data_IF_301275606055
#
_entry.id   IF_301275606055
#
_cell.length_a   1.000
_cell.length_b   1.000
_cell.length_c   1.000
_cell.angle_alpha   90.00
_cell.angle_beta   90.00
_cell.angle_gamma   90.00
#
_symmetry.space_group_name_H-M   'P 1'
#
loop_
_entity.id
_entity.type
_entity.pdbx_description
1 polymer ?
#
# COMPACT_ATOMS: atom_id res chain seq x y z
N UNK A 1 37.27 18.41 -2.84
CA UNK A 1 36.61 17.62 -2.02
C UNK A 1 35.43 17.96 -2.05
N UNK A 2 34.77 18.92 -2.73
CA UNK A 2 33.21 19.40 -2.84
C UNK A 2 32.95 18.43 -3.96
N UNK A 3 33.26 18.14 -4.69
CA UNK A 3 32.49 17.82 -6.12
C UNK A 3 31.72 15.62 -5.71
N UNK A 4 32.98 15.24 -5.33
CA UNK A 4 32.55 13.67 -5.19
C UNK A 4 31.36 13.71 -3.91
N UNK A 5 31.02 14.55 -3.19
CA UNK A 5 30.13 14.21 -1.97
C UNK A 5 29.13 15.18 -2.58
N UNK A 6 29.28 15.66 -3.33
CA UNK A 6 27.96 16.38 -4.14
C UNK A 6 27.60 15.38 -4.85
N UNK A 7 28.26 14.74 -6.07
CA UNK A 7 27.73 13.44 -6.62
C UNK A 7 27.48 12.53 -6.32
N UNK A 8 27.77 11.85 -4.78
CA UNK A 8 27.34 11.18 -4.16
C UNK A 8 25.74 11.29 -3.57
N UNK A 9 25.72 12.55 -2.97
CA UNK A 9 24.53 13.02 -2.67
C UNK A 9 23.32 12.77 -3.23
N UNK A 10 23.44 13.37 -4.52
CA UNK A 10 22.51 13.01 -6.28
C UNK A 10 22.87 11.84 -6.45
N UNK A 11 23.76 11.03 -6.74
CA UNK A 11 23.37 9.64 -6.63
C UNK A 11 22.81 8.54 -5.87
N UNK A 12 23.14 9.02 -4.72
CA UNK A 12 22.43 8.53 -3.47
C UNK A 12 20.78 9.04 -3.54
N UNK A 13 20.39 10.56 -4.23
CA UNK A 13 19.78 11.36 -3.69
C UNK A 13 18.63 10.57 -5.48
N UNK A 14 19.43 9.99 -6.33
CA UNK A 14 19.03 9.30 -7.61
C UNK A 14 18.98 7.66 -7.24
N UNK A 15 19.40 7.33 -6.20
CA UNK A 15 18.82 6.08 -5.64
C UNK A 15 17.67 5.91 -4.74
N UNK A 16 17.02 6.85 -3.94
CA UNK A 16 15.84 7.18 -3.44
C UNK A 16 15.21 7.12 -4.34
N UNK A 17 15.13 7.65 -5.70
CA UNK A 17 14.17 7.62 -6.36
C UNK A 17 14.07 5.81 -7.68
N UNK A 18 14.23 5.14 -6.68
CA UNK A 18 13.56 3.78 -7.64
C UNK A 18 12.56 3.45 -6.82
N UNK A 19 11.75 4.35 -7.97
CA UNK A 19 10.05 4.24 -8.05
C UNK A 19 9.80 2.41 -7.37
N UNK A 20 8.84 2.56 -5.87
CA UNK A 20 8.50 1.67 -5.20
C UNK A 20 6.77 1.62 -5.74
N UNK A 21 6.45 0.80 -6.26
CA UNK A 21 4.94 0.82 -7.35
C UNK A 21 4.23 0.27 -5.60
N UNK A 22 3.10 -0.05 -5.59
CA UNK A 22 2.59 -0.57 -4.85
C UNK A 22 1.54 -1.00 -5.82
N UNK A 23 0.74 -2.23 -5.18
CA UNK A 23 -0.53 -2.66 -5.93
C UNK A 23 -1.22 -3.05 -4.69
N UNK A 24 -2.58 -1.94 -4.61
CA UNK A 24 -4.33 -2.36 -4.11
C UNK A 24 -4.44 -4.04 -4.59
N UNK A 25 -4.54 -4.88 -4.48
CA UNK A 25 -4.84 -5.98 -5.05
C UNK A 25 -6.32 -6.70 -4.14
N UNK A 26 -7.09 -6.97 -4.89
CA UNK A 26 -8.32 -7.49 -4.64
C UNK A 26 -8.32 -8.45 -5.60
N UNK A 27 -9.04 -10.19 -5.07
CA UNK A 27 -8.89 -11.12 -5.76
C UNK A 27 -10.45 -11.71 -5.78
N UNK A 28 -11.49 -11.02 -6.37
CA UNK A 28 -12.52 -11.31 -6.71
C UNK A 28 -12.66 -13.08 -7.05
N UNK A 29 -12.68 -13.84 -6.64
CA UNK A 29 -13.08 -15.67 -7.34
C UNK A 29 -14.41 -15.75 -7.29
N UNK A 30 -14.72 -14.95 -8.08
CA UNK A 30 -16.35 -15.34 -8.48
C UNK A 30 -15.77 -16.61 -9.45
N UNK A 31 -16.16 -17.19 -9.03
CA UNK A 31 -17.02 -18.78 -9.85
C UNK A 31 -16.57 -19.26 -10.66
N UNK A 32 -15.24 -20.36 -11.00
CA UNK A 32 -15.82 -21.39 -11.55
C UNK A 32 -14.72 -22.76 -10.67
N UNK A 33 -15.25 -22.86 -9.79
CA UNK A 33 -15.09 -24.78 -9.24
C UNK A 33 -15.61 -25.49 -8.52
N UNK A 34 -17.00 -25.13 -9.18
CA UNK A 34 -18.15 -26.18 -9.40
C UNK A 34 -18.24 -27.53 -9.99
N UNK A 35 -17.48 -28.10 -10.21
CA UNK A 35 -16.95 -28.96 -11.40
C UNK A 35 -16.18 -30.84 -10.82
N UNK A 36 -15.35 -30.36 -10.24
CA UNK A 36 -14.35 -31.54 -10.33
C UNK A 36 -14.59 -32.24 -8.50
N UNK A 37 -15.60 -31.79 -7.74
CA UNK A 37 -16.32 -32.60 -6.35
C UNK A 37 -16.88 -33.46 -7.31
N UNK A 38 -16.61 -34.59 -7.58
CA UNK A 38 -17.53 -35.77 -8.08
C UNK A 38 -16.86 -36.69 -8.43
N UNK A 39 -16.27 -37.78 -8.04
CA UNK A 39 -15.39 -39.22 -8.50
C UNK A 39 -14.88 -40.03 -7.02
N UNK A 40 -14.82 -41.00 -6.78
CA UNK A 40 -14.71 -41.65 -5.68
C UNK A 40 -13.71 -42.40 -5.35
N UNK A 41 -13.63 -42.63 -4.07
CA UNK A 41 -12.07 -43.14 -3.38
C UNK A 41 -11.15 -44.23 -3.68
N UNK A 42 -10.70 -43.96 -4.13
CA UNK A 42 -9.08 -44.85 -3.89
C UNK A 42 -8.34 -45.09 -3.14
N UNK A 43 -8.15 -45.96 -2.08
CA UNK A 43 -7.27 -46.25 -1.16
C UNK A 43 -5.27 -46.21 -1.65
N UNK A 44 -4.67 -45.41 -1.08
CA UNK A 44 -3.25 -46.17 -0.72
C UNK A 44 -2.65 -45.16 0.81
N UNK A 45 -2.21 -45.85 1.24
CA UNK A 45 -1.32 -46.38 2.52
C UNK A 45 -0.93 -44.72 3.39
N UNK A 46 -1.03 -45.36 4.69
CA UNK A 46 -0.47 -44.80 5.83
C UNK A 46 1.40 -44.60 5.82
N UNK A 47 1.95 -43.40 5.65
CA UNK A 47 3.63 -43.18 6.15
C UNK A 47 3.14 -43.42 7.67
N UNK A 48 4.11 -44.11 8.23
CA UNK A 48 4.57 -44.46 9.44
C UNK A 48 4.94 -42.97 10.65
N UNK A 49 4.53 -42.90 11.60
CA UNK A 49 4.76 -41.76 12.91
C UNK A 49 5.88 -42.12 13.21
N UNK A 50 6.91 -40.92 12.63
CA UNK A 50 8.30 -40.75 13.45
C UNK A 50 8.00 -39.68 14.96
N UNK A 51 7.73 -40.18 15.78
CA UNK A 51 8.09 -39.49 17.07
C UNK A 51 8.78 -38.48 17.17
N UNK A 52 8.33 -36.99 17.61
CA UNK A 52 9.32 -35.88 17.20
C UNK A 52 9.21 -36.04 18.85
N UNK A 53 10.73 -35.64 19.77
CA UNK A 53 10.73 -35.58 20.68
C UNK A 53 10.14 -33.98 21.72
N UNK A 54 9.56 -34.55 22.83
CA UNK A 54 8.74 -33.21 23.67
C UNK A 54 9.86 -32.96 24.29
N UNK A 55 10.29 -31.56 23.87
CA UNK A 55 10.63 -30.29 25.03
C UNK A 55 9.64 -29.10 25.31
N UNK A 56 8.61 -28.67 25.74
CA UNK A 56 8.09 -27.79 26.50
C UNK A 56 8.72 -26.62 27.36
N UNK A 57 8.84 -25.67 26.61
CA UNK A 57 8.48 -24.72 27.76
C UNK A 57 8.80 -23.44 27.44
N UNK A 58 7.21 -23.01 26.77
CA UNK A 58 6.29 -22.10 27.25
C UNK A 58 5.39 -21.37 26.39
N UNK A 59 3.99 -21.52 27.23
CA UNK A 59 2.98 -21.32 26.45
C UNK A 59 2.69 -20.28 25.21
N UNK A 60 2.86 -21.31 24.24
CA UNK A 60 2.35 -20.55 22.69
C UNK A 60 0.80 -19.77 23.14
N UNK A 61 0.49 -18.34 23.93
CA UNK A 61 -0.71 -17.46 23.42
C UNK A 61 -1.13 -18.42 22.34
N UNK A 62 -2.48 -18.89 22.62
CA UNK A 62 -3.34 -19.41 21.15
C UNK A 62 -3.01 -18.45 19.92
N UNK A 63 -1.99 -19.25 18.83
CA UNK A 63 -1.25 -18.56 18.02
C UNK A 63 -2.25 -17.77 17.48
N UNK A 64 -1.82 -16.39 17.15
CA UNK A 64 -2.44 -15.47 16.52
C UNK A 64 -3.26 -16.02 15.05
N UNK A 65 -4.89 -15.80 15.20
CA UNK A 65 -5.52 -16.81 14.06
C UNK A 65 -4.94 -16.21 12.10
N UNK A 66 -4.34 -14.88 12.69
CA UNK A 66 -3.53 -13.93 11.20
C UNK A 66 -2.25 -14.62 11.18
N UNK A 67 -1.84 -15.02 12.30
CA UNK A 67 -0.28 -15.20 12.01
C UNK A 67 -0.51 -17.21 11.46
N UNK A 68 -1.73 -17.58 11.94
CA UNK A 68 -1.86 -19.21 10.95
C UNK A 68 -2.14 -19.16 10.07
N UNK A 69 -3.07 -17.88 9.12
CA UNK A 69 -3.30 -17.54 8.08
C UNK A 69 -2.46 -17.42 6.97
N UNK A 70 -1.30 -16.63 7.33
CA UNK A 70 0.05 -16.45 6.42
C UNK A 70 1.14 -17.35 6.39
N UNK A 71 1.15 -18.19 7.41
CA UNK A 71 2.01 -19.12 7.84
C UNK A 71 2.30 -20.21 6.86
N UNK A 72 0.79 -20.52 5.97
CA UNK A 72 1.22 -21.56 5.34
C UNK A 72 1.78 -21.40 4.28
N UNK A 73 1.74 -20.25 3.92
CA UNK A 73 2.48 -19.44 2.47
C UNK A 73 4.16 -19.11 2.70
N UNK A 74 4.43 -18.76 4.30
CA UNK A 74 5.49 -18.38 4.79
C UNK A 74 6.64 -19.42 5.17
N UNK A 75 6.18 -20.94 5.90
CA UNK A 75 6.45 -21.73 6.05
C UNK A 75 7.45 -22.44 5.33
N UNK A 76 7.20 -22.50 3.80
CA UNK A 76 8.03 -23.31 2.77
C UNK A 76 8.99 -23.04 2.77
N UNK A 77 9.19 -21.67 2.59
CA UNK A 77 10.62 -20.74 2.44
C UNK A 77 11.34 -20.59 3.76
N UNK A 78 11.46 -21.37 4.97
CA UNK A 78 12.38 -21.84 5.78
C UNK A 78 11.62 -21.11 7.33
N UNK A 79 12.41 -21.11 8.16
CA UNK A 79 12.14 -20.28 9.56
C UNK A 79 11.56 -19.26 9.49
N UNK A 80 10.44 -19.10 10.96
CA UNK A 80 9.74 -18.06 10.85
C UNK A 80 10.36 -17.46 11.91
N UNK A 81 10.28 -15.86 11.38
CA UNK A 81 10.29 -14.58 12.26
C UNK A 81 9.00 -13.76 12.95
N UNK A 82 8.30 -13.75 14.02
CA UNK A 82 7.38 -13.09 14.33
C UNK A 82 7.31 -11.74 15.01
N UNK A 83 7.20 -10.43 14.99
CA UNK A 83 6.93 -10.03 15.83
C UNK A 83 5.74 -9.13 16.45
N UNK A 84 5.46 -8.49 17.73
CA UNK A 84 3.99 -7.89 18.06
C UNK A 84 4.19 -6.80 18.43
N UNK A 85 3.89 -6.21 17.71
CA UNK A 85 3.79 -4.75 18.04
C UNK A 85 2.29 -4.21 18.49
N UNK A 86 2.48 -3.42 19.72
CA UNK A 86 0.96 -2.79 20.11
C UNK A 86 0.89 -1.62 19.13
N UNK A 87 -0.11 -1.78 18.66
CA UNK A 87 -1.34 -0.71 17.53
C UNK A 87 -1.85 -0.08 18.40
N UNK A 88 -2.78 1.49 18.44
CA UNK A 88 -3.61 1.42 19.25
C UNK A 88 -4.74 0.57 19.93
N UNK A 89 -5.53 1.38 20.69
CA UNK A 89 -7.04 0.79 21.24
C UNK A 89 -6.59 -0.77 21.92
N UNK A 90 -5.28 -1.37 22.53
CA UNK A 90 -5.03 -2.23 22.63
C UNK A 90 -5.37 -3.17 21.86
N UNK A 91 -4.99 -2.87 19.95
CA UNK A 91 -4.70 -3.57 19.43
C UNK A 91 -3.35 -4.10 18.99
N UNK A 92 -2.96 -5.36 18.52
CA UNK A 92 -1.74 -5.39 17.77
C UNK A 92 -1.48 -5.88 16.77
N UNK A 93 -0.44 -5.56 15.69
CA UNK A 93 -0.18 -6.01 14.87
C UNK A 93 1.35 -6.83 14.94
N UNK A 94 1.04 -7.81 13.67
CA UNK A 94 2.30 -8.57 13.32
C UNK A 94 3.22 -8.35 12.23
N UNK A 95 4.23 -8.44 12.64
CA UNK A 95 5.45 -8.44 11.40
C UNK A 95 6.27 -9.93 11.39
N UNK A 96 5.81 -10.20 10.44
CA UNK A 96 6.65 -11.86 9.62
C UNK A 96 7.40 -11.92 8.85
N UNK A 97 8.12 -12.89 8.80
CA UNK A 97 9.63 -12.63 7.71
C UNK A 97 10.53 -14.02 8.07
N UNK A 98 11.71 -14.26 7.41
CA UNK A 98 12.21 -14.81 7.86
C UNK A 98 13.74 -14.18 8.31
N UNK A 99 14.29 -14.82 9.18
CA UNK A 99 15.77 -13.85 9.83
C UNK A 99 16.58 -13.98 9.20
N UNK A 100 16.75 -13.70 7.56
CA UNK A 100 17.42 -12.94 6.52
C UNK A 100 16.76 -11.58 6.46
N UNK A 101 15.69 -11.65 6.93
CA UNK A 101 14.92 -10.30 6.32
C UNK A 101 14.93 -9.22 8.07
N UNK A 102 15.86 -9.31 8.49
CA UNK A 102 16.16 -9.11 10.31
C UNK A 102 15.40 -7.36 10.15
N UNK A 103 16.85 -6.90 9.37
CA UNK A 103 16.67 -5.47 9.57
C UNK A 103 14.87 -4.91 9.14
N UNK A 104 14.95 -5.29 7.71
CA UNK A 104 13.52 -4.83 7.24
C UNK A 104 12.49 -5.12 8.82
N UNK A 105 12.45 -6.62 9.00
CA UNK A 105 11.37 -6.70 9.95
C UNK A 105 11.50 -5.65 11.34
N UNK A 106 12.81 -5.55 11.62
CA UNK A 106 13.14 -4.38 12.97
C UNK A 106 12.69 -2.70 12.22
N UNK A 107 13.14 -2.47 11.58
CA UNK A 107 12.39 -0.97 10.58
C UNK A 107 11.23 -1.32 10.64
N UNK A 108 9.90 -2.25 10.29
CA UNK A 108 8.58 -1.76 10.20
C UNK A 108 8.48 -2.13 11.85
N UNK A 109 8.80 -3.20 12.64
CA UNK A 109 8.09 -3.50 14.09
C UNK A 109 8.25 -1.70 14.65
N UNK A 110 9.32 -1.14 14.53
CA UNK A 110 9.40 0.19 15.49
C UNK A 110 8.31 1.37 14.51
N UNK A 111 8.50 0.86 13.18
CA UNK A 111 7.17 2.44 12.79
C UNK A 111 6.01 1.96 12.34
N UNK A 112 5.25 0.68 13.16
CA UNK A 112 4.04 0.23 12.60
C UNK A 112 2.88 0.80 13.71
N UNK A 113 3.53 1.39 14.97
CA UNK A 113 2.72 1.86 15.92
C UNK A 113 2.25 3.34 15.13
N UNK A 114 3.75 3.83 15.13
CA UNK A 114 3.63 5.41 14.68
C UNK A 114 2.88 5.60 13.11
N UNK A 115 2.93 5.01 12.27
CA UNK A 115 2.45 4.02 11.15
C UNK A 115 0.75 4.24 10.96
N UNK A 116 0.57 3.66 11.86
CA UNK A 116 -0.76 3.08 12.03
C UNK A 116 -1.72 4.77 13.22
N UNK A 117 -0.84 5.00 13.83
CA UNK A 117 -1.46 6.35 14.33
C UNK A 117 -1.85 7.60 13.37
N UNK A 118 -0.80 7.67 12.47
CA UNK A 118 -1.08 8.94 11.72
C UNK A 118 -1.76 8.16 10.52
N UNK A 119 -1.87 7.05 9.84
CA UNK A 119 -3.29 6.51 9.45
C UNK A 119 -4.83 7.07 10.03
N UNK A 120 -4.89 6.77 10.79
CA UNK A 120 -5.95 6.88 11.95
C UNK A 120 -6.20 8.34 12.66
N UNK A 121 -5.28 9.21 11.79
CA UNK A 121 -5.16 10.90 12.65
C UNK A 121 -5.77 11.43 10.88
N UNK A 122 -5.34 10.62 9.87
CA UNK A 122 -6.59 10.66 8.68
C UNK A 122 -7.83 10.52 8.24
N UNK A 123 -8.03 8.66 8.38
CA UNK A 123 -9.03 8.31 8.20
C UNK A 123 -9.98 8.43 9.26
N UNK A 124 -9.65 8.07 10.41
CA UNK A 124 -10.79 7.55 11.25
C UNK A 124 -10.06 6.33 12.12
N UNK A 125 -10.61 6.36 13.17
CA UNK A 125 -10.65 4.67 13.99
C UNK A 125 -11.22 3.42 13.37
N UNK A 126 -12.56 3.57 12.42
CA UNK A 126 -13.27 2.25 11.93
C UNK A 126 -12.31 1.49 10.94
N UNK A 127 -11.51 1.06 11.24
CA UNK A 127 -10.55 0.22 10.34
C UNK A 127 -9.95 -0.97 11.39
N UNK A 128 -9.25 -1.92 10.48
CA UNK A 128 -8.46 -2.99 11.41
C UNK A 128 -7.43 -2.13 12.21
N UNK A 129 -6.96 -1.58 12.12
CA UNK A 129 -5.37 -1.12 13.31
C UNK A 129 -4.53 -1.97 14.08
N UNK A 130 -4.83 -3.63 13.14
CA UNK A 130 -4.42 -4.93 13.60
C UNK A 130 -3.50 -5.74 12.39
N UNK A 131 -2.75 -4.90 11.87
CA UNK A 131 -2.76 -5.66 10.43
C UNK A 131 -1.60 -6.73 10.36
N UNK A 132 -1.18 -7.27 9.57
CA UNK A 132 0.00 -8.44 9.80
C UNK A 132 0.30 -7.95 8.47
N UNK A 133 1.99 -7.55 8.78
CA UNK A 133 2.78 -6.74 7.54
C UNK A 133 3.54 -8.73 7.64
N UNK A 134 4.27 -8.53 6.31
CA UNK A 134 5.05 -10.20 6.17
C UNK A 134 6.05 -9.42 4.94
N UNK A 135 7.37 -9.94 5.35
CA UNK A 135 8.59 -9.52 4.38
C UNK A 135 9.08 -11.11 3.80
N UNK A 136 8.76 -10.86 2.20
CA UNK A 136 8.83 -11.85 1.85
C UNK A 136 10.51 -11.99 1.46
N UNK A 137 10.70 -13.54 1.49
CA UNK A 137 12.29 -13.77 1.01
C UNK A 137 12.59 -13.95 0.07
N UNK A 138 11.60 -14.43 -0.99
CA UNK A 138 11.60 -14.59 -2.33
C UNK A 138 10.62 -14.08 -3.11
N UNK A 139 10.80 -13.73 -4.61
CA UNK A 139 9.78 -13.42 -5.68
C UNK A 139 8.96 -14.60 -5.82
N UNK A 140 8.82 -15.42 -5.54
CA UNK A 140 8.40 -16.91 -5.32
C UNK A 140 7.21 -16.71 -4.37
N UNK A 141 7.55 -16.37 -2.86
CA UNK A 141 7.20 -16.36 -1.73
C UNK A 141 6.19 -14.81 -2.22
N UNK A 142 6.82 -13.72 -2.15
CA UNK A 142 5.62 -12.54 -2.66
C UNK A 142 4.44 -12.50 -3.48
N UNK A 143 4.85 -13.72 -5.01
CA UNK A 143 3.62 -14.26 -5.77
C UNK A 143 2.83 -14.84 -4.92
N UNK A 144 3.12 -15.53 -3.99
CA UNK A 144 2.25 -16.60 -3.41
C UNK A 144 1.40 -15.66 -2.38
N UNK A 145 1.84 -14.64 -1.71
CA UNK A 145 1.33 -14.63 -0.21
C UNK A 145 0.40 -13.06 -0.95
N UNK A 146 0.74 -12.74 -2.07
CA UNK A 146 -0.36 -11.69 -2.98
C UNK A 146 -1.14 -12.53 -3.57
N UNK A 147 -1.03 -13.81 -3.77
CA UNK A 147 -1.60 -14.52 -4.76
C UNK A 147 -2.25 -14.18 -5.80
N UNK A 148 -0.80 -13.50 -6.91
CA UNK A 148 -0.71 -13.31 -8.00
C UNK A 148 0.34 -13.68 -8.84
N UNK A 149 0.20 -14.41 -10.36
CA UNK A 149 1.62 -14.59 -10.90
C UNK A 149 2.02 -13.80 -11.86
N UNK A 150 1.40 -12.47 -11.52
CA UNK A 150 1.89 -11.44 -12.63
C UNK A 150 2.40 -10.07 -12.23
N UNK A 151 3.11 -10.04 -11.37
CA UNK A 151 3.34 -8.80 -10.24
C UNK A 151 4.62 -8.43 -11.15
N UNK A 152 4.98 -6.92 -11.57
CA UNK A 152 5.90 -6.75 -11.98
C UNK A 152 7.67 -6.69 -10.46
N UNK A 153 8.23 -6.90 -11.23
CA UNK A 153 9.41 -7.09 -10.03
C UNK A 153 9.50 -5.41 -9.38
N UNK A 154 9.00 -4.44 -10.17
CA UNK A 154 9.43 -2.73 -10.02
C UNK A 154 8.03 -2.76 -8.44
N UNK A 155 7.06 -3.98 -8.12
CA UNK A 155 6.33 -3.76 -7.00
C UNK A 155 7.02 -3.95 -5.60
N UNK A 156 7.25 -2.93 -4.51
CA UNK A 156 8.10 -3.28 -3.75
C UNK A 156 7.15 -3.84 -2.57
N UNK A 157 5.98 -3.60 -2.26
CA UNK A 157 4.71 -3.91 -1.23
C UNK A 157 3.60 -4.01 -2.05
N UNK A 158 2.73 -4.70 -1.83
CA UNK A 158 0.94 -4.96 -1.85
C UNK A 158 0.03 -4.74 -0.49
N UNK A 159 -0.66 -4.70 -0.79
CA UNK A 159 -2.05 -4.36 0.23
C UNK A 159 -3.20 -5.81 -0.26
N UNK A 160 -3.17 -6.49 0.81
CA UNK A 160 -3.94 -7.56 0.31
C UNK A 160 -5.25 -7.86 1.27
N UNK A 161 -6.25 -8.20 0.40
CA UNK A 161 -7.47 -8.51 1.62
C UNK A 161 -8.23 -9.70 0.68
N UNK A 162 -9.07 -10.68 1.24
CA UNK A 162 -9.82 -11.70 1.08
C UNK A 162 -11.03 -11.09 0.38
N UNK A 163 -11.53 -11.70 -0.70
CA UNK A 163 -13.08 -11.37 -1.28
C UNK A 163 -13.72 -11.56 -0.28
N UNK A 164 -14.63 -9.74 -0.10
CA UNK A 164 -15.60 -9.63 0.70
C UNK A 164 -16.79 -9.25 -0.17
N UNK A 165 -18.12 -9.35 0.20
CA UNK A 165 -19.12 -8.91 0.14
C UNK A 165 -19.05 -7.30 0.07
N UNK A 166 -19.88 -6.35 -0.95
CA UNK A 166 -19.98 -4.90 -0.66
C UNK A 166 -20.68 -4.91 0.67
N UNK A 167 -19.91 -3.65 1.61
CA UNK A 167 -20.90 -3.69 2.88
C UNK A 167 -20.24 -4.69 3.64
N UNK A 168 -19.62 -5.35 3.57
CA UNK A 168 -18.75 -6.40 4.59
C UNK A 168 -17.30 -5.73 5.03
N UNK A 169 -17.23 -6.04 6.22
CA UNK A 169 -16.16 -5.97 6.81
C UNK A 169 -14.65 -6.71 6.39
N UNK A 170 -13.77 -6.02 5.41
CA UNK A 170 -12.47 -7.14 4.93
C UNK A 170 -11.71 -7.62 5.85
N UNK A 171 -11.82 -9.11 5.09
CA UNK A 171 -10.83 -10.08 6.12
C UNK A 171 -9.72 -10.68 5.50
N UNK A 172 -8.56 -11.41 6.24
CA UNK A 172 -7.55 -11.74 5.25
C UNK A 172 -6.22 -10.61 5.41
N UNK A 173 -6.86 -9.50 5.98
CA UNK A 173 -5.76 -8.00 5.46
C UNK A 173 -4.42 -8.01 5.90
N UNK A 174 -3.70 -8.48 4.93
CA UNK A 174 -2.02 -8.01 5.21
C UNK A 174 -1.40 -7.19 4.51
N UNK A 175 -0.70 -6.70 4.76
CA UNK A 175 0.97 -6.08 3.64
C UNK A 175 1.82 -6.80 3.40
N UNK A 176 2.14 -6.84 1.97
CA UNK A 176 3.35 -8.16 1.72
C UNK A 176 4.62 -7.26 0.96
N UNK A 177 5.53 -6.93 1.58
CA UNK A 177 6.80 -6.25 1.30
C UNK A 177 7.42 -7.45 0.50
N UNK A 178 7.89 -6.83 -0.75
CA UNK A 178 9.03 -7.31 -1.55
C UNK A 178 10.52 -7.68 -1.22
N UNK A 179 11.08 -8.98 -1.65
CA UNK A 179 12.48 -9.34 -0.66
C UNK A 179 13.15 -8.00 -1.28
N UNK A 180 12.90 -7.29 -1.98
CA UNK A 180 14.34 -6.54 -2.14
C UNK A 180 13.99 -5.23 -1.73
N UNK A 181 12.92 -4.58 -1.10
CA UNK A 181 12.45 -3.77 -0.62
C UNK A 181 13.22 -3.11 0.09
N UNK A 182 13.45 -4.00 1.18
CA UNK A 182 14.95 -3.14 2.17
C UNK A 182 16.60 -2.97 1.54
N UNK A 183 16.80 -3.27 0.28
CA UNK A 183 17.75 -2.86 -0.35
C UNK A 183 17.49 -1.68 -1.58
N UNK A 184 16.28 -1.79 -1.89
CA UNK A 184 15.68 -0.71 -2.88
C UNK A 184 15.55 0.75 -2.10
N UNK A 185 14.60 1.16 -0.82
CA UNK A 185 14.41 1.67 0.16
C UNK A 185 15.23 1.97 1.70
N UNK A 186 15.80 2.82 1.57
CA UNK A 186 16.24 3.59 3.25
C UNK A 186 14.85 3.26 3.88
N UNK A 187 15.53 3.68 5.43
CA UNK A 187 14.23 3.27 6.20
C UNK A 187 12.88 4.50 6.11
N UNK A 188 13.83 5.50 5.96
CA UNK A 188 12.44 6.53 5.26
C UNK A 188 11.49 6.28 4.56
N UNK A 189 12.22 5.99 3.34
CA UNK A 189 11.08 5.02 1.77
C UNK A 189 10.86 3.65 2.71
N UNK A 190 10.83 2.75 3.71
CA UNK A 190 9.77 1.61 4.16
C UNK A 190 9.37 2.58 4.91
N UNK A 191 9.65 3.23 5.90
CA UNK A 191 8.32 3.97 6.86
C UNK A 191 7.45 4.86 5.70
N UNK A 192 7.95 5.51 4.97
CA UNK A 192 6.53 6.12 3.85
C UNK A 192 5.97 4.85 2.93
N UNK A 193 6.29 3.68 2.57
CA UNK A 193 5.57 3.18 2.18
C UNK A 193 4.69 2.12 2.96
N UNK A 194 5.34 1.65 4.01
CA UNK A 194 4.49 1.20 5.24
C UNK A 194 3.08 1.91 5.53
N UNK A 195 3.02 3.46 5.53
CA UNK A 195 1.92 3.80 5.68
C UNK A 195 1.13 4.37 4.30
N UNK A 196 1.48 4.61 3.48
CA UNK A 196 1.15 4.02 2.10
C UNK A 196 -0.02 2.75 2.43
N UNK A 197 0.57 2.10 1.97
CA UNK A 197 -0.05 0.46 2.18
C UNK A 197 -0.94 -0.01 3.56
N UNK A 198 -0.63 0.52 4.53
CA UNK A 198 -1.90 0.76 5.48
C UNK A 198 -2.95 2.00 5.21
N UNK A 199 -2.84 2.76 4.45
CA UNK A 199 -3.87 3.70 4.16
C UNK A 199 -4.81 2.59 3.34
N UNK A 200 -4.24 2.04 2.40
CA UNK A 200 -4.65 0.86 1.02
C UNK A 200 -5.92 -0.07 2.53
N UNK A 201 -5.36 -0.71 3.60
CA UNK A 201 -5.61 -1.80 4.50
C UNK A 201 -6.87 -0.73 5.07
N UNK A 202 -6.76 0.52 5.68
CA UNK A 202 -8.06 1.05 6.13
C UNK A 202 -8.71 1.78 5.47
N UNK A 203 -8.70 2.11 4.20
CA UNK A 203 -9.65 2.48 3.35
C UNK A 203 -10.41 1.37 2.29
N UNK A 204 -9.96 -0.18 2.53
CA UNK A 204 -10.67 -1.01 1.72
C UNK A 204 -12.16 -1.17 1.65
N UNK A 205 -12.35 -1.13 3.14
CA UNK A 205 -13.86 -1.34 2.99
C UNK A 205 -15.14 -0.39 2.41
N UNK A 206 -14.18 1.15 2.12
CA UNK A 206 -14.91 2.13 1.83
C UNK A 206 -14.36 2.01 -0.06
N UNK A 207 -13.89 1.21 -0.44
CA UNK A 207 -13.34 1.22 -1.65
C UNK A 207 -13.63 -0.22 -2.89
N UNK A 208 -14.57 0.51 -4.10
CA UNK A 208 -15.39 -1.07 -4.80
C UNK A 208 -13.74 -1.18 -5.71
N UNK A 209 -14.21 -2.20 -6.38
CA UNK A 209 -13.25 -2.62 -7.10
C UNK A 209 -13.21 -1.44 -8.70
N UNK A 210 -12.34 -1.00 -9.29
CA UNK A 210 -12.05 -0.06 -10.03
C UNK A 210 -12.75 1.30 -9.74
N UNK A 211 -12.57 1.46 -8.84
CA UNK A 211 -12.13 2.89 -8.33
C UNK A 211 -10.98 3.60 -8.85
N UNK A 212 -11.37 5.01 -9.24
CA UNK A 212 -10.37 5.22 -9.98
C UNK A 212 -8.67 5.46 -9.35
N UNK A 213 -7.20 5.25 -10.27
CA UNK A 213 -6.56 5.54 -9.60
C UNK A 213 -5.85 6.34 -8.52
N UNK A 214 -6.33 7.58 -9.09
CA UNK A 214 -5.52 9.01 -9.02
C UNK A 214 -6.35 8.81 -7.57
N UNK A 215 -7.35 8.92 -7.39
CA UNK A 215 -7.37 8.75 -5.57
C UNK A 215 -7.26 8.25 -4.86
N UNK A 216 -6.87 6.60 -5.25
CA UNK A 216 -6.71 5.73 -4.19
C UNK A 216 -5.11 5.90 -4.00
N UNK A 217 -4.46 5.89 -5.08
CA UNK A 217 -2.97 5.89 -4.95
C UNK A 217 -2.40 7.18 -4.41
N UNK A 218 -2.79 8.40 -4.99
CA UNK A 218 -3.08 9.71 -4.41
C UNK A 218 -3.58 10.26 -3.44
N UNK A 219 -4.62 9.57 -2.40
CA UNK A 219 -4.70 9.41 -0.99
C UNK A 219 -3.62 8.57 -0.24
N UNK A 220 -3.04 7.33 -0.67
CA UNK A 220 -2.54 6.62 0.09
C UNK A 220 -0.91 7.42 0.10
N UNK A 221 -0.77 8.36 -0.75
CA UNK A 221 0.76 8.72 -0.53
C UNK A 221 0.74 9.96 0.25
N UNK A 222 -0.53 11.28 -0.36
CA UNK A 222 -0.75 11.90 0.61
C UNK A 222 -0.66 12.04 2.46
N UNK A 223 -1.49 10.66 2.64
CA UNK A 223 -1.49 9.91 4.21
C UNK A 223 0.29 9.57 4.38
N UNK A 224 1.02 8.86 3.58
CA UNK A 224 2.26 8.57 3.73
C UNK A 224 2.84 9.64 4.15
N UNK A 225 3.18 10.80 3.58
CA UNK A 225 3.97 11.92 3.38
C UNK A 225 3.52 12.80 4.24
N UNK A 226 2.66 13.41 4.84
CA UNK A 226 1.68 14.01 5.86
C UNK A 226 2.33 14.15 7.26
N UNK A 227 2.60 15.29 7.17
CA UNK A 227 3.82 15.59 8.85
C UNK A 227 5.07 14.90 8.79
N UNK A 228 5.39 14.57 7.55
CA UNK A 228 7.14 14.17 7.77
C UNK A 228 7.85 15.09 6.97
N UNK A 229 7.05 16.47 7.22
CA UNK A 229 7.78 17.55 6.68
C UNK A 229 8.58 17.51 5.15
N UNK A 230 8.83 16.36 4.65
CA UNK A 230 9.08 16.51 3.30
C UNK A 230 8.74 17.23 2.15
N UNK A 231 9.74 17.83 1.42
CA UNK A 231 9.46 19.28 0.35
C UNK A 231 8.84 18.57 -0.68
N UNK A 232 7.59 19.29 -1.51
CA UNK A 232 7.27 19.42 -2.79
C UNK A 232 8.25 17.96 -4.14
N UNK A 233 9.53 18.83 -3.34
CA UNK A 233 10.81 18.72 -4.55
C UNK A 233 11.17 17.16 -4.61
N UNK A 234 10.95 16.97 -3.08
CA UNK A 234 11.49 15.51 -2.32
C UNK A 234 10.28 14.37 -2.66
N UNK A 235 9.19 14.89 -2.82
CA UNK A 235 7.98 13.69 -2.94
C UNK A 235 7.45 13.59 -4.77
N UNK A 236 7.59 14.85 -5.28
CA UNK A 236 6.76 15.12 -7.06
C UNK A 236 8.46 15.31 -7.80
N UNK A 237 9.67 14.98 -7.61
CA UNK A 237 10.87 15.57 -8.25
C UNK A 237 10.71 15.32 -9.65
N UNK A 238 9.34 14.82 -10.24
CA UNK A 238 9.37 14.13 -12.00
C UNK A 238 8.65 15.28 -12.14
N UNK A 239 7.45 15.50 -11.72
CA UNK A 239 6.33 16.75 -11.73
C UNK A 239 6.84 17.78 -12.00
N UNK A 240 7.92 18.13 -10.69
CA UNK A 240 8.18 19.08 -10.59
C UNK A 240 9.10 19.30 -12.01
N UNK A 241 10.01 18.87 -12.28
CA UNK A 241 10.72 18.92 -13.39
C UNK A 241 9.83 19.36 -14.55
N UNK A 242 8.91 18.50 -14.90
CA UNK A 242 8.01 18.87 -15.83
C UNK A 242 7.48 19.99 -16.02
N UNK A 243 6.94 20.46 -14.54
CA UNK A 243 6.09 21.78 -14.41
C UNK A 243 7.48 22.72 -14.71
N UNK A 244 8.49 22.85 -14.26
CA UNK A 244 9.58 23.62 -14.76
C UNK A 244 9.99 23.64 -16.15
N UNK A 245 9.76 22.72 -17.19
CA UNK A 245 9.91 22.62 -17.97
C UNK A 245 8.58 23.20 -19.34
N UNK A 246 8.08 23.94 -18.47
CA UNK A 246 6.38 23.70 -19.16
C UNK A 246 5.21 23.09 -19.30
N UNK A 247 5.31 21.53 -19.15
CA UNK A 247 5.26 20.46 -19.53
C UNK A 247 4.04 20.45 -18.41
N UNK A 248 2.98 21.03 -17.67
CA UNK A 248 2.37 20.82 -16.68
C UNK A 248 1.39 20.06 -17.17
N UNK A 249 0.86 19.09 -16.46
CA UNK A 249 -0.22 18.40 -16.84
C UNK A 249 -1.49 18.87 -17.22
N UNK A 250 -2.25 18.26 -18.40
CA UNK A 250 -3.54 19.09 -18.50
C UNK A 250 -4.80 18.03 -17.96
N UNK A 251 -4.93 17.19 -17.44
CA UNK A 251 -5.77 16.74 -16.42
C UNK A 251 -5.54 15.91 -16.04
N UNK A 252 -6.71 15.04 -14.77
CA UNK A 252 -6.58 14.13 -13.92
C UNK A 252 -5.50 12.90 -14.37
N UNK A 253 -4.56 12.06 -13.63
CA UNK A 253 -3.91 10.97 -14.11
C UNK A 253 -5.06 9.52 -14.67
N UNK A 254 -4.85 8.94 -15.73
CA UNK A 254 -5.45 7.97 -16.06
C UNK A 254 -5.28 7.09 -15.89
N UNK A 255 -6.07 5.86 -15.79
CA UNK A 255 -5.58 4.88 -14.69
C UNK A 255 -4.74 3.71 -15.24
N UNK A 256 -4.19 3.77 -16.62
CA UNK A 256 -3.95 3.22 -17.37
C UNK A 256 -2.07 3.87 -17.51
N UNK A 257 -1.89 5.02 -16.97
CA UNK A 257 -0.42 5.52 -16.71
C UNK A 257 -0.23 5.35 -15.64
N UNK A 258 -0.59 4.82 -14.78
CA UNK A 258 0.01 4.03 -13.33
C UNK A 258 0.59 2.55 -13.60
N UNK A 259 0.96 1.95 -14.65
CA UNK A 259 1.49 1.18 -14.95
C UNK A 259 2.55 1.91 -16.19
N UNK A 260 4.19 0.76 -16.52
CA UNK A 260 5.16 1.03 -17.29
C UNK A 260 5.79 2.38 -16.92
N UNK A 261 6.78 2.66 -18.22
CA UNK A 261 7.64 3.95 -18.13
C UNK A 261 7.49 5.07 -17.16
N UNK A 262 6.62 5.44 -17.37
CA UNK A 262 6.03 7.21 -17.40
C UNK A 262 5.30 6.82 -15.62
N UNK A 263 4.80 5.77 -14.81
CA UNK A 263 4.47 5.47 -13.61
C UNK A 263 4.47 6.40 -12.08
N UNK A 264 6.11 6.17 -12.32
CA UNK A 264 6.32 7.10 -11.26
C UNK A 264 5.87 8.73 -11.49
N UNK A 265 5.91 9.06 -12.84
CA UNK A 265 5.48 11.01 -12.75
C UNK A 265 3.97 10.43 -12.42
N UNK A 266 3.09 9.58 -12.55
CA UNK A 266 1.69 9.81 -12.59
C UNK A 266 0.85 9.32 -11.35
N UNK A 267 1.70 8.60 -10.29
CA UNK A 267 1.94 8.92 -8.86
C UNK A 267 2.29 10.22 -8.04
N UNK A 268 3.39 10.43 -8.21
CA UNK A 268 3.55 11.94 -8.33
C UNK A 268 1.98 13.13 -8.51
N UNK A 269 1.64 12.72 -9.59
CA UNK A 269 0.98 13.44 -10.05
C UNK A 269 -0.53 13.42 -9.15
N UNK A 270 -0.84 12.44 -9.19
CA UNK A 270 -2.27 11.96 -7.80
C UNK A 270 -1.85 12.39 -6.82
N UNK A 271 -0.73 11.79 -6.02
CA UNK A 271 -0.05 12.64 -5.03
C UNK A 271 -0.52 14.24 -4.59
N UNK A 272 -0.22 14.53 -5.92
CA UNK A 272 -0.21 16.39 -5.75
C UNK A 272 -1.67 16.76 -5.86
N UNK A 273 -2.47 16.07 -6.32
CA UNK A 273 -3.96 16.41 -6.71
C UNK A 273 -4.35 16.07 -5.14
N UNK A 274 -4.26 15.26 -4.40
CA UNK A 274 -5.02 14.97 -3.21
C UNK A 274 -3.90 16.03 -2.25
N UNK A 275 -2.90 16.49 -2.42
CA UNK A 275 -2.31 17.38 -1.68
C UNK A 275 -2.90 18.91 -1.93
N UNK A 276 -3.37 19.23 -3.11
CA UNK A 276 -4.29 20.68 -3.57
C UNK A 276 -5.32 20.40 -2.55
N UNK A 277 -6.32 18.88 -2.27
CA UNK A 277 -7.29 19.09 -2.10
C UNK A 277 -6.99 19.53 -0.91
N UNK A 278 -6.73 18.92 -0.02
CA UNK A 278 -6.38 19.01 1.33
C UNK A 278 -5.15 20.29 2.02
N UNK A 279 -4.44 20.94 0.93
CA UNK A 279 -4.55 22.75 1.43
C UNK A 279 -5.42 23.70 0.99
N UNK A 280 -6.32 23.48 -0.21
CA UNK A 280 -7.30 24.39 -0.47
C UNK A 280 -8.40 23.83 0.09
N UNK A 281 -9.16 22.78 0.50
CA UNK A 281 -10.37 22.42 1.14
C UNK A 281 -10.06 21.89 2.52
N UNK A 282 -8.52 21.48 3.02
CA UNK A 282 -8.71 20.59 4.19
C UNK A 282 -8.80 19.25 4.28
N UNK A 283 -8.15 18.73 4.76
CA UNK A 283 -7.99 16.98 5.09
C UNK A 283 -9.33 16.37 5.41
N UNK A 284 -10.20 17.02 5.83
CA UNK A 284 -11.64 16.28 6.20
C UNK A 284 -12.35 16.36 4.65
N UNK A 285 -12.17 17.12 4.03
CA UNK A 285 -12.63 17.44 2.63
C UNK A 285 -11.88 16.45 1.18
N UNK A 286 -11.21 16.32 1.71
CA UNK A 286 -10.16 15.22 1.28
C UNK A 286 -10.61 13.92 1.34
N UNK A 287 -10.78 13.41 2.66
CA UNK A 287 -11.54 11.56 3.05
C UNK A 287 -12.89 11.89 2.77
N UNK A 288 -13.67 12.84 3.10
CA UNK A 288 -15.08 12.86 2.13
C UNK A 288 -14.83 12.47 0.45
N UNK A 289 -14.01 12.97 -0.13
CA UNK A 289 -13.81 12.82 -1.45
C UNK A 289 -13.85 11.93 -1.77
N UNK A 290 -12.51 11.02 -0.98
CA UNK A 290 -12.50 9.65 -1.02
C UNK A 290 -13.57 9.05 -1.22
N UNK A 291 -14.15 9.21 0.22
CA UNK A 291 -15.07 8.11 0.18
C UNK A 291 -16.13 8.10 -0.57
N UNK A 292 -16.62 9.00 -1.43
CA UNK A 292 -17.58 9.11 -2.25
C UNK A 292 -17.00 9.01 -4.05
N UNK A 293 -15.60 9.40 -4.14
CA UNK A 293 -15.52 8.59 -5.29
C UNK A 293 -15.26 7.34 -5.04
N UNK A 294 -14.30 6.90 -4.12
CA UNK A 294 -14.34 5.64 -4.25
C UNK A 294 -15.45 4.72 -3.85
N UNK A 295 -16.48 4.87 -3.60
CA UNK A 295 -17.63 3.92 -3.21
C UNK A 295 -18.34 4.36 -4.79
N UNK A 296 -18.69 4.82 -5.53
CA UNK A 296 -18.98 5.31 -6.90
C UNK A 296 -18.36 4.79 -7.85
N UNK A 297 -19.33 4.18 -9.25
CA UNK A 297 -18.94 3.84 -10.08
C UNK A 297 -18.32 5.35 -11.33
N UNK A 298 -17.32 5.50 -11.77
CA UNK A 298 -16.94 6.65 -12.09
C UNK A 298 -17.15 6.67 -13.66
N UNK A 299 -18.12 7.97 -13.78
CA UNK A 299 -18.04 8.81 -15.45
C UNK A 299 -17.85 9.81 -15.07
N UNK A 300 -17.53 10.44 -16.17
CA UNK A 300 -17.01 11.96 -16.25
C UNK A 300 -18.06 12.96 -15.54
N UNK A 301 -19.39 12.92 -15.40
CA UNK A 301 -20.49 13.19 -14.87
C UNK A 301 -20.39 13.02 -13.20
N UNK A 302 -20.55 11.54 -13.28
CA UNK A 302 -20.19 10.87 -11.67
C UNK A 302 -19.55 11.76 -11.08
N UNK A 303 -17.68 11.86 -11.15
CA UNK A 303 -17.13 12.98 -10.96
C UNK A 303 -17.32 14.68 -11.00
N UNK A 304 -18.09 14.77 -11.82
CA UNK A 304 -18.22 16.53 -11.68
C UNK A 304 -18.61 16.54 -10.72
N UNK A 305 -20.56 15.76 -10.58
CA UNK A 305 -21.47 15.70 -9.58
C UNK A 305 -20.22 15.58 -8.00
N UNK A 306 -19.58 14.96 -7.98
CA UNK A 306 -18.95 14.39 -6.29
C UNK A 306 -18.15 15.79 -6.16
N UNK A 307 -17.36 16.31 -7.15
CA UNK A 307 -16.74 17.43 -7.14
C UNK A 307 -17.40 18.48 -6.61
N UNK A 308 -18.34 18.66 -7.18
CA UNK A 308 -19.34 20.06 -6.96
C UNK A 308 -19.87 19.92 -5.51
N UNK A 309 -20.34 18.49 -5.17
CA UNK A 309 -20.93 18.57 -3.89
C UNK A 309 -19.80 18.66 -2.91
N UNK A 310 -18.86 18.09 -2.93
CA UNK A 310 -18.14 18.08 -1.97
C UNK A 310 -17.15 19.07 -1.54
N UNK A 311 -16.70 19.44 -2.70
CA UNK A 311 -15.84 20.40 -2.87
C UNK A 311 -16.49 22.01 -3.09
N UNK A 312 -17.43 21.77 -3.86
CA UNK A 312 -18.09 23.34 -4.58
C UNK A 312 -17.57 23.56 -5.88
N UNK A 313 -16.96 22.95 -6.73
CA UNK A 313 -16.28 22.85 -7.93
C UNK A 313 -16.79 21.68 -8.74
N UNK A 314 -17.06 22.77 -10.25
CA UNK A 314 -16.90 21.33 -11.21
C UNK A 314 -15.34 20.96 -11.50
N UNK A 315 -15.68 19.94 -12.33
CA UNK A 315 -14.27 19.26 -12.73
C UNK A 315 -13.41 20.16 -13.73
N UNK A 316 -14.01 20.53 -14.65
CA UNK A 316 -12.65 21.47 -15.07
C UNK A 316 -12.06 22.84 -14.74
N UNK A 317 -12.98 23.72 -13.77
CA UNK A 317 -12.53 24.59 -12.78
C UNK A 317 -11.48 24.08 -11.75
N UNK A 318 -11.90 22.50 -11.13
CA UNK A 318 -11.04 22.10 -10.08
C UNK A 318 -9.66 21.88 -10.89
N UNK A 319 -9.38 21.35 -12.08
CA UNK A 319 -8.26 20.63 -12.71
C UNK A 319 -7.74 22.05 -12.91
N UNK A 320 -8.60 23.36 -13.37
CA UNK A 320 -7.54 24.31 -14.27
C UNK A 320 -6.99 25.35 -12.28
N UNK A 321 -7.76 25.30 -11.37
CA UNK A 321 -7.12 25.77 -9.96
C UNK A 321 -5.77 24.62 -9.39
N UNK A 322 -6.10 23.29 -9.81
CA UNK A 322 -5.26 22.61 -9.31
C UNK A 322 -3.80 22.50 -10.22
N UNK A 323 -4.08 23.17 -11.62
CA UNK A 323 -2.82 23.18 -12.69
C UNK A 323 -1.93 24.15 -12.13
N UNK A 324 -3.36 25.59 -11.96
CA UNK A 324 -2.21 26.96 -11.24
C UNK A 324 -1.51 26.70 -10.11
N UNK A 325 -2.33 25.76 -8.97
CA UNK A 325 -1.59 25.84 -7.75
C UNK A 325 0.15 24.84 -8.10
N UNK A 326 -0.38 23.88 -8.93
CA UNK A 326 0.52 23.18 -10.02
C UNK A 326 2.14 23.98 -9.95
N UNK A 327 1.89 25.01 -10.70
CA UNK A 327 2.52 25.80 -11.69
C UNK A 327 2.94 27.14 -10.42
N UNK A 328 2.70 27.17 -9.33
CA UNK A 328 3.26 28.28 -8.46
C UNK A 328 4.26 27.22 -7.20
N UNK A 329 3.78 25.55 -7.55
CA UNK A 329 5.37 25.37 -6.63
C UNK A 329 6.67 25.28 -7.40
N UNK A 330 6.52 25.21 -8.62
CA UNK A 330 7.53 25.76 -9.25
C UNK A 330 8.27 26.75 -9.33
N UNK A 331 7.91 27.82 -8.92
CA UNK A 331 8.62 29.13 -8.34
C UNK A 331 9.86 29.17 -7.05
#
# INVERSE_FOLDING_TARGET
>A
MNGVRRLRAWWSARRRFEFCLTVAMVIALTGVCGALVLLPNSTSTKPHAAQASTEAVGQAAAADPRLAEVRRSVEPFGPILTRQVATGDGQRSLVVGHPAQRAEIDVLERELAAATAAVTEVWGGDWAQATTVVVASSPAEFAGLVHSTTLSSEVAAASVADPFAPGARPTGQRIVFSPDAGRRLDPDGLRTLLRHELTHIATRAATRDGAPLWMLEGFADYTAHRGQGHRFADIAPTLLTQVRSHAVPGDLPADQDFAGRDAAATYEQAWSVCAYIAERYGQPRLVELYRQIAAAQQTPATEDQILRSVLGTGRDDFVAEWRAWLSAQAT
#
